data_IF_672061996637
#
_entry.id   IF_672061996637
#
_cell.length_a   1.000
_cell.length_b   1.000
_cell.length_c   1.000
_cell.angle_alpha   90.00
_cell.angle_beta   90.00
_cell.angle_gamma   90.00
#
_symmetry.space_group_name_H-M   'P 1'
#
loop_
_entity.id
_entity.type
_entity.pdbx_description
1 polymer ?
#
# COMPACT_ATOMS: atom_id res chain seq x y z
N UNK A 1 17.36 -12.88 -19.59
CA UNK A 1 16.09 -12.06 -19.93
C UNK A 1 16.43 -11.14 -20.02
N UNK A 2 17.18 -10.32 -18.97
CA UNK A 2 17.05 -8.88 -19.11
C UNK A 2 17.02 -8.44 -20.47
N UNK A 3 18.21 -8.75 -20.92
CA UNK A 3 17.99 -8.40 -22.94
C UNK A 3 16.77 -8.46 -23.63
N UNK A 4 16.20 -9.44 -23.39
CA UNK A 4 14.86 -9.99 -23.83
C UNK A 4 13.45 -9.01 -23.02
N UNK A 5 13.67 -8.25 -22.03
CA UNK A 5 12.86 -7.30 -21.42
C UNK A 5 13.21 -6.14 -22.15
N UNK A 6 14.34 -5.65 -22.75
CA UNK A 6 14.48 -4.31 -23.49
C UNK A 6 14.30 -4.69 -24.86
N UNK A 7 14.14 -5.75 -25.42
CA UNK A 7 13.76 -5.81 -27.00
C UNK A 7 12.40 -5.57 -26.91
N UNK A 8 11.69 -4.72 -27.57
CA UNK A 8 10.19 -4.17 -27.69
C UNK A 8 9.51 -5.29 -28.63
N UNK A 9 9.74 -5.99 -29.40
CA UNK A 9 9.63 -6.86 -29.89
C UNK A 9 9.07 -8.36 -29.85
N UNK A 10 9.66 -8.76 -28.40
CA UNK A 10 10.17 -9.95 -27.81
C UNK A 10 8.70 -10.47 -27.10
N UNK A 11 7.83 -11.13 -27.22
CA UNK A 11 7.09 -11.71 -26.09
C UNK A 11 6.90 -11.91 -24.88
N UNK A 12 6.53 -10.93 -23.93
CA UNK A 12 6.80 -11.93 -22.57
C UNK A 12 6.38 -13.31 -22.41
N UNK A 13 6.94 -14.29 -21.94
CA UNK A 13 6.61 -15.48 -21.91
C UNK A 13 6.91 -15.66 -20.08
N UNK A 14 5.82 -16.58 -19.84
CA UNK A 14 5.79 -16.90 -18.22
C UNK A 14 7.06 -17.36 -17.48
N UNK A 15 7.69 -18.40 -18.59
CA UNK A 15 8.94 -18.69 -18.25
C UNK A 15 9.95 -18.19 -17.81
N UNK A 16 9.86 -16.42 -18.66
CA UNK A 16 11.21 -15.61 -18.84
C UNK A 16 10.77 -14.71 -17.26
N UNK A 17 9.52 -14.68 -17.30
CA UNK A 17 9.41 -13.82 -16.27
C UNK A 17 9.35 -14.22 -14.54
N UNK A 18 9.38 -16.12 -14.83
CA UNK A 18 9.75 -16.89 -13.08
C UNK A 18 11.00 -16.88 -13.47
N UNK A 19 12.14 -16.34 -14.24
CA UNK A 19 13.36 -16.06 -14.03
C UNK A 19 13.75 -14.65 -13.13
N UNK A 20 12.70 -14.04 -13.06
CA UNK A 20 12.66 -12.59 -12.23
C UNK A 20 12.45 -13.37 -10.57
N UNK A 21 12.19 -14.24 -10.23
CA UNK A 21 11.91 -14.80 -9.20
C UNK A 21 13.35 -14.88 -8.38
N UNK A 22 13.29 -14.69 -6.85
CA UNK A 22 14.32 -14.70 -6.00
C UNK A 22 15.67 -14.03 -6.35
N UNK A 23 15.68 -12.86 -7.13
CA UNK A 23 17.08 -12.52 -7.35
C UNK A 23 18.04 -12.45 -6.29
N UNK A 24 18.98 -12.72 -6.77
CA UNK A 24 20.37 -12.38 -5.95
C UNK A 24 20.68 -10.77 -6.02
N UNK A 25 21.44 -10.54 -4.86
CA UNK A 25 22.06 -9.08 -4.74
C UNK A 25 22.82 -8.62 -6.16
N UNK A 26 23.44 -9.14 -7.06
CA UNK A 26 23.87 -8.49 -7.67
C UNK A 26 22.90 -8.61 -9.20
N UNK A 27 21.93 -9.94 -9.10
CA UNK A 27 20.63 -9.26 -10.09
C UNK A 27 19.94 -8.38 -10.10
N UNK A 28 19.61 -8.42 -8.86
CA UNK A 28 18.17 -7.25 -8.50
C UNK A 28 19.30 -5.64 -8.80
N UNK A 29 20.54 -5.82 -8.66
CA UNK A 29 21.00 -4.28 -8.91
C UNK A 29 21.54 -4.20 -10.42
N UNK A 30 21.39 -5.31 -11.32
CA UNK A 30 21.71 -5.28 -12.15
C UNK A 30 20.15 -5.13 -13.20
N UNK A 31 19.26 -5.38 -12.76
CA UNK A 31 17.97 -5.41 -12.51
C UNK A 31 17.48 -3.55 -12.38
N UNK A 32 17.76 -2.80 -11.26
CA UNK A 32 17.69 -1.85 -11.29
C UNK A 32 17.85 -0.55 -12.37
N UNK A 33 19.53 -1.22 -12.29
CA UNK A 33 20.13 -0.19 -13.61
C UNK A 33 19.73 -0.24 -15.10
N UNK A 34 19.05 -1.64 -15.37
CA UNK A 34 18.56 -1.80 -16.30
C UNK A 34 16.99 -1.04 -16.20
N UNK A 35 16.38 -0.81 -15.33
CA UNK A 35 15.01 -0.87 -15.62
C UNK A 35 14.55 0.81 -16.28
N UNK A 36 15.21 1.60 -16.09
CA UNK A 36 14.63 2.81 -16.26
C UNK A 36 14.91 2.37 -18.15
N UNK A 37 16.04 2.07 -18.67
CA UNK A 37 15.81 1.57 -19.77
C UNK A 37 14.74 0.98 -20.84
N UNK A 38 13.52 0.11 -20.05
CA UNK A 38 12.85 -0.70 -20.69
C UNK A 38 11.63 0.26 -20.76
N UNK A 39 11.12 0.19 -22.07
CA UNK A 39 9.91 0.98 -22.63
C UNK A 39 8.66 0.98 -21.41
N UNK A 40 8.16 2.16 -21.39
CA UNK A 40 7.19 2.43 -20.68
C UNK A 40 6.00 1.56 -20.47
N UNK A 41 5.75 1.04 -21.51
CA UNK A 41 4.66 0.16 -21.61
C UNK A 41 4.98 -1.43 -21.32
N UNK A 42 6.13 -1.40 -21.58
CA UNK A 42 6.91 -3.09 -21.43
C UNK A 42 6.46 -2.94 -19.52
N UNK A 43 6.84 -1.68 -19.28
CA UNK A 43 7.59 -1.89 -17.57
C UNK A 43 5.91 -2.38 -16.80
N UNK A 44 5.43 -1.64 -17.53
CA UNK A 44 3.23 -1.71 -16.68
C UNK A 44 3.21 -2.91 -17.54
N UNK A 45 3.47 -4.34 -17.93
CA UNK A 45 3.25 -4.96 -18.60
C UNK A 45 3.81 -6.60 -17.68
N UNK A 46 5.14 -5.79 -17.64
CA UNK A 46 5.55 -7.16 -17.23
C UNK A 46 5.71 -6.94 -15.13
N UNK A 47 5.58 -5.66 -14.57
CA UNK A 47 5.07 -5.72 -13.02
C UNK A 47 3.81 -5.93 -13.04
N UNK A 48 2.64 -5.69 -14.30
CA UNK A 48 1.16 -6.51 -13.78
C UNK A 48 0.84 -8.01 -14.07
N UNK A 49 1.83 -8.97 -14.70
CA UNK A 49 1.68 -9.95 -14.84
C UNK A 49 2.65 -11.03 -13.85
N UNK A 50 3.91 -9.69 -13.14
CA UNK A 50 4.42 -10.68 -12.50
C UNK A 50 3.56 -10.48 -10.65
N UNK A 51 2.69 -10.04 -10.71
CA UNK A 51 1.20 -9.70 -9.93
C UNK A 51 0.77 -10.64 -9.87
N UNK A 52 -0.16 -11.29 -10.97
CA UNK A 52 -0.74 -12.14 -11.28
C UNK A 52 0.03 -13.68 -11.18
N UNK A 53 1.49 -13.43 -11.61
CA UNK A 53 2.04 -14.85 -11.20
C UNK A 53 2.38 -15.11 -9.78
N UNK A 54 2.54 -13.68 -8.76
CA UNK A 54 2.91 -13.98 -7.49
C UNK A 54 1.10 -14.66 -6.93
N UNK A 55 0.29 -13.97 -7.19
CA UNK A 55 -0.79 -14.67 -7.03
C UNK A 55 -1.46 -16.24 -6.91
N UNK A 56 -0.69 -16.42 -8.41
CA UNK A 56 -1.43 -17.65 -8.19
C UNK A 56 -0.23 -18.94 -8.23
N UNK A 57 1.24 -18.31 -7.49
CA UNK A 57 2.16 -19.25 -6.70
C UNK A 57 3.22 -18.48 -5.80
N UNK A 58 2.55 -18.36 -4.84
CA UNK A 58 3.23 -17.76 -3.51
C UNK A 58 4.76 -18.25 -3.72
N UNK A 59 5.54 -19.24 -3.92
CA UNK A 59 6.88 -19.61 -3.73
C UNK A 59 7.39 -19.09 -4.94
N UNK A 60 7.03 -18.05 -5.50
CA UNK A 60 7.46 -17.11 -6.47
C UNK A 60 8.09 -15.46 -6.07
N UNK A 61 8.59 -15.22 -5.37
CA UNK A 61 9.38 -13.93 -4.89
C UNK A 61 10.11 -13.06 -6.42
N UNK A 62 9.06 -11.85 -6.98
CA UNK A 62 9.45 -10.81 -7.15
C UNK A 62 10.12 -9.68 -6.74
N UNK A 63 9.80 -9.92 -5.49
CA UNK A 63 10.29 -8.46 -4.78
C UNK A 63 11.38 -7.35 -4.59
N UNK A 64 12.68 -7.79 -5.68
CA UNK A 64 13.95 -7.26 -6.17
C UNK A 64 12.90 -6.35 -7.36
N UNK A 65 11.85 -7.07 -8.23
CA UNK A 65 11.47 -6.51 -9.54
C UNK A 65 10.75 -5.14 -8.37
N UNK A 66 9.93 -5.32 -7.77
CA UNK A 66 9.20 -4.40 -7.15
C UNK A 66 9.62 -3.47 -6.65
N UNK A 67 10.52 -3.24 -5.85
CA UNK A 67 11.53 -2.56 -5.08
C UNK A 67 12.16 -1.80 -6.28
N UNK A 68 12.35 -2.45 -7.35
CA UNK A 68 13.07 -1.56 -8.92
C UNK A 68 12.00 -0.84 -9.31
N UNK A 69 11.06 -0.78 -9.07
CA UNK A 69 9.62 -0.32 -9.80
C UNK A 69 8.67 0.92 -9.06
N UNK A 70 9.18 1.13 -7.59
CA UNK A 70 8.93 1.79 -6.74
C UNK A 70 9.55 2.97 -7.19
N UNK A 71 10.34 3.54 -7.61
CA UNK A 71 10.99 4.43 -8.38
C UNK A 71 10.99 5.06 -9.59
N UNK A 72 9.79 4.49 -10.55
CA UNK A 72 9.26 4.32 -11.98
C UNK A 72 8.94 6.30 -11.95
N UNK A 73 8.82 5.81 -13.22
CA UNK A 73 8.29 7.22 -13.42
C UNK A 73 7.03 7.22 -13.76
N UNK A 74 6.71 6.35 -14.25
CA UNK A 74 5.34 5.92 -14.51
C UNK A 74 4.67 5.45 -13.04
N UNK A 75 3.47 6.58 -13.11
CA UNK A 75 2.76 6.21 -11.66
C UNK A 75 1.71 5.08 -11.59
N UNK A 76 1.32 4.23 -12.85
CA UNK A 76 1.05 3.15 -12.65
C UNK A 76 2.18 1.89 -12.27
N UNK A 77 3.02 2.28 -12.47
CA UNK A 77 4.17 1.01 -12.30
C UNK A 77 4.51 1.02 -10.87
N UNK A 78 4.63 2.63 -10.48
CA UNK A 78 4.73 2.50 -8.89
C UNK A 78 4.20 1.68 -8.25
N UNK A 79 2.35 2.43 -8.43
CA UNK A 79 1.17 1.95 -7.57
C UNK A 79 1.60 0.45 -7.81
N UNK A 80 1.03 -0.31 -9.06
CA UNK A 80 0.80 -1.75 -9.04
C UNK A 80 2.49 -2.29 -8.15
N UNK A 81 3.92 -1.51 -8.23
CA UNK A 81 4.91 -2.30 -7.87
C UNK A 81 4.58 -2.19 -5.87
N UNK A 82 3.57 -1.06 -5.34
CA UNK A 82 3.54 -1.32 -3.90
C UNK A 82 2.14 -2.43 -3.95
N UNK A 83 1.92 -2.41 -4.42
CA UNK A 83 0.35 -3.86 -4.26
C UNK A 83 1.20 -4.85 -4.16
N UNK A 84 2.07 -5.41 -5.21
CA UNK A 84 2.79 -6.77 -5.48
C UNK A 84 3.67 -6.84 -4.46
N UNK A 85 3.86 -6.01 -3.57
CA UNK A 85 4.80 -6.45 -1.98
C UNK A 85 3.92 -6.23 -1.11
N UNK A 86 2.89 -6.48 -1.22
CA UNK A 86 1.89 -6.84 -0.33
C UNK A 86 1.93 -8.28 0.87
N UNK A 87 2.72 -8.98 0.93
CA UNK A 87 3.16 -10.03 1.70
C UNK A 87 4.65 -9.68 2.25
N UNK A 88 5.44 -8.36 1.56
CA UNK A 88 6.70 -7.99 1.96
C UNK A 88 6.29 -7.54 3.47
N UNK A 89 7.25 -8.42 4.39
CA UNK A 89 7.27 -7.83 6.15
C UNK A 89 8.74 -7.34 6.26
N UNK A 90 9.63 -6.81 5.17
CA UNK A 90 10.68 -6.55 5.70
C UNK A 90 10.52 -5.07 5.76
N UNK A 91 11.32 -4.64 7.04
CA UNK A 91 11.42 -3.27 7.81
C UNK A 91 12.13 -2.16 6.35
N UNK A 92 12.85 -2.95 5.96
CA UNK A 92 13.55 -1.60 4.37
C UNK A 92 12.60 -1.05 3.28
N UNK A 93 10.85 -1.28 3.40
CA UNK A 93 10.04 -0.96 2.73
C UNK A 93 9.65 0.55 3.07
N UNK A 94 9.17 0.10 4.89
CA UNK A 94 8.71 1.74 5.31
C UNK A 94 9.48 2.77 4.64
N UNK A 95 10.79 3.01 4.51
CA UNK A 95 11.26 4.12 3.96
C UNK A 95 10.81 4.39 2.29
N UNK A 96 10.64 3.80 1.74
CA UNK A 96 10.17 3.90 0.33
C UNK A 96 8.23 4.28 0.29
N UNK A 97 7.53 3.73 1.39
CA UNK A 97 6.54 3.68 1.71
C UNK A 97 6.32 5.33 2.03
N UNK A 98 6.66 5.32 3.37
CA UNK A 98 6.52 6.76 3.72
C UNK A 98 7.23 7.78 2.66
N UNK A 99 7.94 7.41 1.72
CA UNK A 99 8.68 8.43 0.82
C UNK A 99 7.29 8.91 -0.16
N UNK A 100 6.53 7.21 -1.02
CA UNK A 100 5.89 7.65 -1.68
C UNK A 100 4.68 8.36 -1.19
N UNK A 101 4.02 7.96 0.14
CA UNK A 101 2.95 8.63 0.76
C UNK A 101 3.43 9.90 0.85
N UNK A 102 4.48 10.72 1.24
CA UNK A 102 4.68 11.84 1.62
C UNK A 102 4.70 13.17 0.31
N UNK A 103 5.07 12.14 -0.88
CA UNK A 103 5.94 13.23 -2.04
C UNK A 103 5.12 12.49 -3.04
N UNK A 104 4.81 11.77 -3.80
CA UNK A 104 4.20 11.21 -4.86
C UNK A 104 3.11 12.13 -5.51
N UNK A 105 3.40 12.45 -6.77
CA UNK A 105 2.50 13.29 -7.70
C UNK A 105 1.05 12.86 -7.39
N UNK A 106 0.86 11.55 -7.80
CA UNK A 106 -0.02 10.68 -8.15
C UNK A 106 -1.17 10.13 -7.08
N UNK A 107 -2.03 10.63 -6.80
CA UNK A 107 -2.91 10.47 -5.25
C UNK A 107 -2.81 8.79 -5.17
N UNK A 108 -2.99 7.82 -6.71
CA UNK A 108 -3.27 6.71 -6.31
C UNK A 108 -2.21 5.80 -5.88
N UNK A 109 -1.05 6.60 -5.95
CA UNK A 109 0.32 6.05 -5.51
C UNK A 109 0.26 6.03 -3.73
N UNK A 110 0.09 7.08 -3.29
CA UNK A 110 -0.20 7.65 -2.01
C UNK A 110 -1.42 6.87 -1.47
N UNK A 111 -2.31 6.68 -1.87
CA UNK A 111 -3.81 5.56 -1.63
C UNK A 111 -2.54 4.30 -1.29
N UNK A 112 -1.97 3.75 -2.37
CA UNK A 112 -1.51 2.00 -1.97
C UNK A 112 -0.46 2.09 -0.89
N UNK A 113 0.33 2.98 -1.01
CA UNK A 113 1.02 3.70 0.11
C UNK A 113 0.76 3.79 1.61
N UNK A 114 -0.42 4.52 1.76
CA UNK A 114 -0.81 4.75 2.92
C UNK A 114 -1.52 3.23 3.48
N UNK A 115 -2.14 2.75 2.18
CA UNK A 115 -2.70 1.33 3.17
C UNK A 115 -1.68 0.06 3.24
N UNK A 116 -0.90 0.07 2.55
CA UNK A 116 0.91 -1.22 2.46
C UNK A 116 1.50 -0.78 3.95
N UNK A 117 1.39 0.62 4.30
CA UNK A 117 2.17 0.48 5.65
C UNK A 117 1.01 0.42 6.57
N UNK A 118 -0.54 -0.11 6.45
CA UNK A 118 -1.61 -0.62 7.80
C UNK A 118 -0.74 -1.83 7.97
N UNK A 119 -0.17 -3.01 7.58
CA UNK A 119 0.99 -4.07 7.34
C UNK A 119 1.79 -4.17 8.62
N UNK A 120 2.12 -2.68 8.76
CA UNK A 120 3.54 -2.68 9.54
C UNK A 120 3.06 -2.29 11.05
N UNK A 121 1.68 -1.40 10.81
CA UNK A 121 0.99 -1.18 11.85
C UNK A 121 0.50 -2.79 12.71
N UNK A 122 -0.37 -3.27 12.11
CA UNK A 122 -0.52 -4.81 12.64
C UNK A 122 1.03 -5.21 13.06
N UNK A 123 1.75 -5.47 12.57
CA UNK A 123 3.09 -6.14 12.82
C UNK A 123 3.58 -5.36 14.00
N UNK A 124 3.42 -4.34 14.56
CA UNK A 124 3.66 -3.48 15.55
C UNK A 124 2.44 -3.86 16.70
N UNK A 125 1.82 -4.11 16.20
CA UNK A 125 0.91 -4.59 18.01
C UNK A 125 1.21 -6.31 18.33
N UNK A 126 1.84 -7.16 16.99
CA UNK A 126 1.91 -8.59 17.49
C UNK A 126 3.16 -8.52 18.15
N UNK A 127 3.98 -7.77 18.04
CA UNK A 127 5.46 -7.18 18.53
C UNK A 127 6.59 -7.71 17.58
N UNK A 128 6.18 -7.61 16.50
CA UNK A 128 7.18 -8.06 15.46
C UNK A 128 8.55 -6.85 14.77
N UNK A 129 7.55 -5.57 14.97
CA UNK A 129 7.74 -4.48 14.40
C UNK A 129 8.43 -3.70 15.69
N UNK A 130 9.83 -3.34 15.75
CA UNK A 130 10.39 -2.22 17.03
C UNK A 130 9.66 -0.77 16.87
N UNK A 131 9.76 -0.45 18.33
CA UNK A 131 9.10 1.03 18.28
C UNK A 131 9.47 2.34 17.26
N UNK A 132 10.57 2.19 16.98
CA UNK A 132 11.50 3.11 16.45
C UNK A 132 10.26 3.20 14.89
N UNK A 133 10.63 2.12 14.66
CA UNK A 133 9.79 2.07 13.27
C UNK A 133 8.42 2.19 13.07
N UNK A 134 7.90 1.97 13.71
CA UNK A 134 6.40 1.95 14.19
C UNK A 134 6.54 3.84 14.56
N UNK A 135 6.94 4.57 15.12
CA UNK A 135 6.88 5.79 14.96
C UNK A 135 6.89 6.47 13.97
N UNK A 136 7.68 5.64 13.11
CA UNK A 136 8.03 6.89 11.70
C UNK A 136 6.49 6.06 10.76
N UNK A 137 6.05 5.06 10.89
CA UNK A 137 4.68 4.53 10.30
C UNK A 137 3.55 5.46 11.02
N UNK A 138 3.27 5.66 12.33
CA UNK A 138 2.69 6.35 12.81
C UNK A 138 2.71 8.09 12.30
N UNK A 139 3.89 8.48 12.62
CA UNK A 139 3.47 10.08 12.21
C UNK A 139 3.49 10.10 10.78
N UNK A 140 4.09 9.37 9.87
CA UNK A 140 4.07 9.19 8.86
C UNK A 140 1.99 9.25 8.07
N UNK A 141 1.79 8.20 8.67
CA UNK A 141 0.10 7.93 8.13
C UNK A 141 -0.86 9.15 9.05
N UNK A 142 -0.14 9.50 10.07
CA UNK A 142 -0.93 10.83 10.87
C UNK A 142 -0.85 11.96 10.18
N UNK A 143 0.61 12.39 9.57
CA UNK A 143 0.65 13.63 8.63
C UNK A 143 -0.20 13.75 7.22
N UNK A 144 -0.07 12.68 6.93
CA UNK A 144 -1.07 12.17 5.49
C UNK A 144 -2.81 12.42 6.05
N UNK A 145 -3.16 12.09 6.91
CA UNK A 145 -4.52 12.25 7.89
C UNK A 145 -4.71 13.28 7.93
N UNK A 146 -4.27 14.29 8.54
CA UNK A 146 -3.90 15.36 9.55
C UNK A 146 -3.92 16.80 8.17
N UNK A 147 -3.51 16.15 7.10
CA UNK A 147 -2.95 17.57 5.96
C UNK A 147 -4.75 17.63 5.32
N UNK A 148 -5.11 18.89 5.31
CA UNK A 148 -6.52 19.61 5.21
C UNK A 148 -6.28 19.39 2.93
N UNK A 149 -4.75 19.51 2.49
CA UNK A 149 -4.94 20.08 1.16
C UNK A 149 -4.66 18.61 0.41
N UNK A 150 -4.94 17.25 1.23
CA UNK A 150 -4.57 15.89 0.46
C UNK A 150 -6.10 15.79 0.48
N UNK A 151 -6.13 15.03 -0.66
CA UNK A 151 -7.41 14.14 -0.89
C UNK A 151 -7.98 13.37 -0.07
N UNK A 152 -9.26 13.28 0.38
CA UNK A 152 -9.93 12.67 1.23
C UNK A 152 -9.91 11.22 1.04
N UNK A 153 -9.21 10.80 -0.34
CA UNK A 153 -9.23 9.07 -0.44
C UNK A 153 -7.60 8.98 0.15
N UNK A 154 -6.85 9.42 0.17
CA UNK A 154 -5.74 9.40 0.51
C UNK A 154 -5.92 9.27 2.66
N UNK A 155 -6.23 10.49 2.80
CA UNK A 155 -7.01 10.89 4.18
C UNK A 155 -7.46 9.39 5.21
N UNK A 156 -8.57 8.98 4.30
CA UNK A 156 -9.34 7.59 4.62
C UNK A 156 -8.47 6.58 4.78
N UNK A 157 -7.55 6.81 3.66
CA UNK A 157 -7.03 5.63 3.62
C UNK A 157 -6.01 5.14 5.08
N UNK A 158 -5.22 6.66 4.85
CA UNK A 158 -4.66 6.80 5.90
C UNK A 158 -4.80 6.34 7.38
N UNK A 159 -6.33 6.58 7.50
CA UNK A 159 -6.91 6.67 8.71
C UNK A 159 -7.44 4.74 8.74
N UNK A 160 -7.74 3.96 7.58
CA UNK A 160 -8.11 2.45 7.69
C UNK A 160 -6.82 2.14 7.86
N UNK A 161 -5.71 2.39 7.92
CA UNK A 161 -4.37 1.99 7.72
C UNK A 161 -4.00 1.93 9.27
N UNK A 162 -3.93 2.91 10.01
CA UNK A 162 -3.80 3.53 11.45
C UNK A 162 -4.40 2.64 12.31
N UNK A 163 -5.79 2.11 11.90
CA UNK A 163 -6.83 2.24 12.78
C UNK A 163 -6.76 0.67 13.71
N UNK A 164 -5.86 -0.25 13.31
CA UNK A 164 -5.66 -1.38 14.01
C UNK A 164 -4.90 -1.06 15.40
N UNK A 165 -4.24 0.79 15.39
CA UNK A 165 -3.64 0.72 16.67
C UNK A 165 -4.18 1.52 17.79
N UNK A 166 -3.53 1.23 19.35
CA UNK A 166 -4.58 1.20 20.19
C UNK A 166 -3.69 2.92 21.00
N UNK A 167 -3.12 3.62 20.00
CA UNK A 167 -2.98 5.16 20.59
C UNK A 167 -3.79 5.64 20.39
N UNK A 168 -4.42 6.51 21.84
CA UNK A 168 -5.07 7.46 22.65
C UNK A 168 -5.61 8.41 20.83
N UNK A 169 -5.22 8.81 20.18
CA UNK A 169 -4.95 9.64 19.49
C UNK A 169 -6.08 9.24 17.73
N UNK A 170 -5.51 8.19 18.04
CA UNK A 170 -6.61 7.50 16.51
C UNK A 170 -8.06 7.30 17.39
N UNK A 171 -8.28 7.03 17.90
CA UNK A 171 -9.57 6.73 18.52
C UNK A 171 -9.94 8.32 18.37
N UNK A 172 -9.92 9.17 18.37
CA UNK A 172 -9.87 10.73 18.31
C UNK A 172 -10.09 10.94 16.62
N UNK A 173 -9.21 10.63 16.16
CA UNK A 173 -9.22 10.70 14.79
C UNK A 173 -10.51 9.98 14.06
N UNK A 174 -10.32 8.99 14.57
CA UNK A 174 -11.96 7.87 14.24
C UNK A 174 -13.58 8.80 14.28
N UNK A 175 -13.03 9.24 15.60
CA UNK A 175 -14.25 9.95 15.82
C UNK A 175 -14.44 11.28 14.81
N UNK A 176 -13.53 11.97 14.78
CA UNK A 176 -13.72 13.14 14.18
C UNK A 176 -13.77 13.07 12.45
N UNK A 177 -13.31 12.24 12.01
CA UNK A 177 -13.48 11.37 10.73
C UNK A 177 -14.93 10.89 10.51
N UNK A 178 -15.56 9.92 11.55
CA UNK A 178 -17.28 9.69 11.38
C UNK A 178 -17.78 10.91 11.43
N UNK A 179 -17.45 12.22 12.39
CA UNK A 179 -18.46 13.11 12.10
C UNK A 179 -18.11 14.34 10.83
N UNK A 180 -17.32 13.64 10.30
CA UNK A 180 -17.07 14.44 8.92
C UNK A 180 -18.40 15.18 7.78
N UNK A 181 -18.23 16.10 7.57
CA UNK A 181 -19.05 16.20 6.02
C UNK A 181 -18.57 15.58 5.03
N UNK A 182 -17.03 14.71 4.84
CA UNK A 182 -16.59 14.43 3.72
C UNK A 182 -17.41 12.71 3.82
N UNK A 183 -18.08 12.12 2.71
CA UNK A 183 -18.29 10.74 2.75
C UNK A 183 -17.37 9.72 3.04
N UNK A 184 -16.41 10.18 2.08
CA UNK A 184 -15.20 8.94 2.33
C UNK A 184 -14.47 8.79 3.61
N UNK A 185 -14.71 10.04 4.14
CA UNK A 185 -13.73 9.84 5.50
C UNK A 185 -14.63 9.45 6.69
N UNK A 186 -15.93 9.33 6.49
CA UNK A 186 -17.12 8.67 6.93
C UNK A 186 -16.92 7.26 6.83
N UNK A 187 -16.99 6.47 5.80
CA UNK A 187 -16.86 5.38 5.51
C UNK A 187 -15.49 4.80 6.25
N UNK A 188 -14.33 5.74 5.75
CA UNK A 188 -12.99 5.23 6.37
C UNK A 188 -12.99 4.86 7.97
N UNK A 189 -13.89 6.11 8.46
CA UNK A 189 -14.12 5.39 9.98
C UNK A 189 -14.51 4.48 10.34
N UNK A 190 -15.76 4.04 9.66
CA UNK A 190 -16.27 3.16 10.10
C UNK A 190 -15.27 1.79 9.85
N UNK A 191 -14.59 1.51 8.94
CA UNK A 191 -13.65 0.43 8.42
C UNK A 191 -12.40 0.35 9.53
N UNK A 192 -12.03 1.67 9.88
CA UNK A 192 -10.77 1.84 11.50
C UNK A 192 -11.91 1.56 12.81
N UNK A 193 -13.05 1.69 12.81
CA UNK A 193 -13.89 1.43 13.60
C UNK A 193 -13.77 -0.24 13.73
N UNK A 194 -14.14 -0.68 12.87
CA UNK A 194 -14.01 -2.34 12.68
C UNK A 194 -12.05 -2.67 13.04
N UNK A 195 -12.35 -2.14 12.77
CA UNK A 195 -10.03 -2.86 12.56
C UNK A 195 -9.53 -2.40 14.03
N UNK A 196 -10.18 -1.03 14.95
CA UNK A 196 -9.59 -1.48 16.34
C UNK A 196 -9.92 -2.33 16.93
N UNK A 197 -10.69 -3.05 16.82
CA UNK A 197 -11.52 -4.35 17.46
C UNK A 197 -12.38 -3.66 18.88
N UNK A 198 -12.79 -2.56 18.96
CA UNK A 198 -12.97 -1.83 20.74
C UNK A 198 -14.54 -1.77 20.62
N UNK A 199 -14.94 -2.47 21.78
CA UNK A 199 -16.24 -2.70 21.64
C UNK A 199 -17.31 -1.27 21.65
N UNK A 200 -16.58 -0.07 21.77
CA UNK A 200 -17.28 1.10 22.30
C UNK A 200 -17.72 1.95 20.37
N UNK A 201 -17.18 0.98 19.79
CA UNK A 201 -18.04 1.05 18.56
C UNK A 201 -19.39 0.52 17.79
N UNK A 202 -19.19 -0.81 18.55
CA UNK A 202 -20.42 -1.37 18.27
C UNK A 202 -21.59 -0.70 18.17
N UNK A 203 -22.43 0.05 19.00
CA UNK A 203 -23.85 1.02 18.90
C UNK A 203 -23.51 1.38 17.59
N UNK A 204 -22.59 2.25 17.18
CA UNK A 204 -22.89 3.27 15.66
C UNK A 204 -21.87 2.00 14.12
N UNK A 205 -21.64 1.28 14.58
CA UNK A 205 -21.69 -0.36 13.58
C UNK A 205 -23.23 -0.61 13.19
N UNK A 206 -23.50 -0.81 14.14
CA UNK A 206 -25.00 -1.86 14.14
C UNK A 206 -25.97 -0.50 13.57
N UNK A 207 -26.04 0.55 14.15
CA UNK A 207 -26.68 2.00 13.69
C UNK A 207 -26.90 2.11 11.86
N UNK A 208 -25.63 1.92 11.80
CA UNK A 208 -24.84 2.20 10.32
C UNK A 208 -25.38 1.17 9.06
N UNK A 209 -25.40 0.01 9.95
CA UNK A 209 -26.52 -1.02 8.83
C UNK A 209 -27.49 -0.76 8.43
N UNK A 210 -27.82 0.07 8.80
CA UNK A 210 -29.34 0.71 8.50
C UNK A 210 -29.44 1.36 7.71
N UNK A 211 -28.33 2.09 7.31
CA UNK A 211 -27.78 3.50 6.54
C UNK A 211 -28.29 3.64 5.10
N UNK A 212 -28.97 4.56 4.64
CA UNK A 212 -29.23 4.89 3.42
C UNK A 212 -28.47 4.63 2.24
N UNK A 213 -27.28 4.41 2.36
CA UNK A 213 -25.82 4.53 1.50
C UNK A 213 -25.43 3.27 1.89
N UNK A 214 -25.35 2.01 0.42
CA UNK A 214 -24.61 1.03 0.66
C UNK A 214 -23.19 0.84 0.73
N UNK A 215 -22.75 2.39 0.27
CA UNK A 215 -20.81 1.81 0.98
C UNK A 215 -20.93 1.67 2.58
N UNK A 216 -21.74 3.01 3.03
CA UNK A 216 -21.70 2.78 4.61
C UNK A 216 -22.10 1.53 4.99
N UNK A 217 -23.08 1.02 4.54
CA UNK A 217 -23.34 -0.35 5.34
C UNK A 217 -22.63 -1.74 4.92
N UNK A 218 -21.92 -1.58 3.99
CA UNK A 218 -21.20 -2.55 3.54
C UNK A 218 -19.78 -2.70 4.77
N UNK A 219 -19.19 -0.92 5.19
CA UNK A 219 -18.25 -0.97 5.92
C UNK A 219 -18.73 -1.19 7.45
N UNK A 220 -19.73 -1.07 7.75
CA UNK A 220 -20.06 -1.17 9.01
C UNK A 220 -20.69 -2.20 9.80
#
# INVERSE_FOLDING_TARGET
YLSELMDPPARLSVAGLQQLASLEREQAAALRSAWPQIEAERRRQVVHLLMELAEDNVDLDFAAVFFAALEDEDAAVRADAVRGLWEYEGRDLIAPLLRLLEKDEEPEVRVEAALALGRFVVLSELVSLREEHFQQVEEGLRRALEDELEVDEVRGRALEAIGASDRPWVEQAIQAAYESEAPRLKVSALHAMGRSCDGRWLPVLIEELANDDPEVRYEA
#
